data_IF_498757603439
#
_entry.id   IF_498757603439
#
_cell.length_a   1.000
_cell.length_b   1.000
_cell.length_c   1.000
_cell.angle_alpha   90.00
_cell.angle_beta   90.00
_cell.angle_gamma   90.00
#
_symmetry.space_group_name_H-M   'P 1'
#
loop_
_entity.id
_entity.type
_entity.pdbx_description
1 polymer ?
#
# COMPACT_ATOMS: atom_id res chain seq x y z
N UNK A 1 22.23 -19.27 -0.04
CA UNK A 1 22.26 -18.12 0.95
C UNK A 1 22.86 -16.48 -0.29
N UNK A 2 21.90 -15.79 0.05
CA UNK A 2 22.36 -14.54 -1.07
C UNK A 2 23.90 -14.13 -0.85
N UNK A 3 23.93 -13.45 -2.09
CA UNK A 3 25.41 -12.80 -2.01
C UNK A 3 25.69 -11.68 -1.04
N UNK A 4 26.50 -11.77 -0.24
CA UNK A 4 26.79 -10.21 0.93
C UNK A 4 27.13 -9.13 -0.43
N UNK A 5 26.03 -8.10 -0.45
CA UNK A 5 26.31 -7.21 -1.28
C UNK A 5 27.50 -5.81 -1.23
N UNK A 6 27.31 -5.74 -0.02
CA UNK A 6 28.53 -4.69 0.54
C UNK A 6 29.11 -4.93 1.97
N UNK A 7 30.39 -5.33 1.36
CA UNK A 7 31.12 -6.17 2.54
C UNK A 7 31.97 -5.15 3.44
N UNK A 8 31.35 -3.97 3.73
CA UNK A 8 31.80 -3.25 4.50
C UNK A 8 30.62 -2.32 5.22
N UNK A 9 29.79 -2.69 5.09
CA UNK A 9 28.47 -2.12 5.89
C UNK A 9 26.92 -2.92 5.17
N UNK A 10 26.10 -1.59 5.58
CA UNK A 10 24.47 -2.29 5.13
C UNK A 10 24.21 -2.05 3.65
N UNK A 11 23.78 -3.17 3.00
CA UNK A 11 22.97 -3.10 1.49
C UNK A 11 21.60 -2.97 1.21
N UNK A 12 21.00 -2.48 2.68
CA UNK A 12 19.66 -2.03 3.09
C UNK A 12 18.43 -2.59 2.04
N UNK A 13 18.67 -4.11 1.75
CA UNK A 13 17.95 -4.40 0.74
C UNK A 13 16.12 -4.07 0.83
N UNK A 14 15.95 -3.54 0.25
CA UNK A 14 13.74 -3.37 0.08
C UNK A 14 13.05 -3.79 -1.36
N UNK A 15 12.49 -3.62 -1.04
CA UNK A 15 11.12 -3.55 -2.31
C UNK A 15 11.27 -5.29 -3.15
N UNK A 16 11.23 -6.03 -2.09
CA UNK A 16 11.19 -7.68 -2.58
C UNK A 16 10.26 -8.36 -3.41
N UNK A 17 10.70 -8.97 -4.50
CA UNK A 17 9.91 -9.15 -5.50
C UNK A 17 9.95 -10.48 -6.02
N UNK A 18 9.09 -11.41 -6.00
CA UNK A 18 9.75 -12.87 -6.70
C UNK A 18 8.62 -12.45 -7.94
N UNK A 19 9.48 -13.23 -8.80
CA UNK A 19 9.15 -13.25 -9.99
C UNK A 19 9.47 -14.87 -10.72
N UNK A 20 8.10 -15.47 -10.77
CA UNK A 20 8.87 -16.76 -11.10
C UNK A 20 9.90 -17.39 -10.62
N UNK A 21 10.16 -17.38 -9.25
CA UNK A 21 11.37 -18.00 -8.76
C UNK A 21 12.10 -17.57 -8.75
N UNK A 22 12.42 -16.15 -9.58
CA UNK A 22 13.50 -15.00 -9.37
C UNK A 22 13.27 -14.13 -8.18
N UNK A 23 14.17 -13.86 -7.20
CA UNK A 23 14.16 -12.87 -6.59
C UNK A 23 14.27 -11.21 -6.77
N UNK A 24 13.71 -10.46 -7.48
CA UNK A 24 14.18 -8.99 -7.34
C UNK A 24 14.28 -8.17 -6.38
N UNK A 25 15.23 -7.30 -6.32
CA UNK A 25 15.15 -6.30 -5.09
C UNK A 25 16.06 -5.26 -5.12
N UNK A 26 15.79 -3.66 -4.21
CA UNK A 26 16.58 -3.24 -4.73
C UNK A 26 17.37 -3.00 -3.39
N UNK A 27 18.91 -2.47 -3.94
CA UNK A 27 19.88 -2.70 -2.66
C UNK A 27 21.17 -1.74 -3.10
N UNK A 28 21.93 -1.48 -2.33
CA UNK A 28 23.17 -0.59 -2.00
C UNK A 28 24.62 -1.53 -2.39
N UNK A 29 25.20 -1.26 -3.32
CA UNK A 29 26.82 -1.63 -2.92
C UNK A 29 27.82 -0.43 -2.87
N UNK A 30 29.42 -0.61 -2.75
CA UNK A 30 30.00 0.27 -2.62
C UNK A 30 30.19 1.31 -3.41
N UNK A 31 29.63 1.14 -4.66
CA UNK A 31 30.01 2.14 -5.54
C UNK A 31 28.43 2.69 -6.38
N UNK A 32 27.17 2.11 -5.57
CA UNK A 32 26.13 2.85 -6.03
C UNK A 32 25.02 2.55 -4.79
N UNK A 33 24.32 3.42 -4.75
CA UNK A 33 23.61 3.81 -3.51
C UNK A 33 22.16 3.46 -3.97
N UNK A 34 21.89 2.76 -4.92
CA UNK A 34 20.37 2.04 -5.43
C UNK A 34 20.42 1.13 -6.84
N UNK A 35 20.52 0.03 -6.50
CA UNK A 35 20.41 -1.10 -8.00
C UNK A 35 19.24 -1.78 -7.59
N UNK A 36 18.72 -2.23 -8.53
CA UNK A 36 17.53 -3.34 -9.07
C UNK A 36 18.99 -4.86 -9.03
N UNK A 37 18.86 -5.11 -8.31
CA UNK A 37 19.56 -6.82 -8.15
C UNK A 37 18.76 -7.71 -8.33
N UNK A 38 18.66 -8.94 -8.70
CA UNK A 38 18.46 -10.37 -8.85
C UNK A 38 18.99 -11.60 -8.13
N UNK A 39 18.41 -12.36 -7.36
CA UNK A 39 19.02 -13.93 -7.18
C UNK A 39 17.99 -14.97 -7.48
N UNK A 40 18.72 -15.87 -7.59
CA UNK A 40 18.35 -17.29 -7.65
C UNK A 40 18.10 -18.03 -6.12
N UNK A 41 19.18 -17.29 -5.00
CA UNK A 41 19.24 -17.75 -3.85
C UNK A 41 20.97 -18.30 -3.72
N UNK A 42 21.23 -18.44 -4.88
CA UNK A 42 22.74 -18.47 -5.08
C UNK A 42 23.87 -17.19 -5.04
N UNK A 43 25.04 -17.50 -4.53
CA UNK A 43 26.12 -16.61 -4.49
C UNK A 43 25.84 -15.86 -5.71
N UNK A 44 26.26 -16.90 -6.57
CA UNK A 44 26.91 -16.12 -7.89
C UNK A 44 25.37 -15.83 -9.11
N UNK A 45 24.18 -16.04 -8.72
CA UNK A 45 23.02 -16.07 -9.28
C UNK A 45 22.41 -14.42 -8.50
N UNK A 46 23.00 -14.20 -7.54
CA UNK A 46 22.88 -12.79 -6.79
C UNK A 46 23.89 -11.91 -7.49
N UNK A 47 23.13 -11.05 -8.94
CA UNK A 47 23.67 -10.09 -9.59
C UNK A 47 22.75 -9.14 -9.33
N UNK A 48 23.92 -7.36 -10.18
CA UNK A 48 22.83 -6.31 -10.12
C UNK A 48 22.27 -6.28 -11.68
N UNK A 49 21.14 -5.69 -11.86
CA UNK A 49 21.10 -5.80 -13.23
C UNK A 49 20.45 -4.18 -13.82
N UNK A 50 20.37 -3.76 -12.74
CA UNK A 50 19.88 -1.77 -13.05
C UNK A 50 20.87 -0.67 -12.14
N UNK A 51 21.50 0.06 -12.91
CA UNK A 51 21.42 1.37 -11.19
C UNK A 51 20.44 1.96 -11.87
N UNK A 52 19.60 2.69 -10.50
CA UNK A 52 18.63 3.25 -10.30
C UNK A 52 19.00 4.68 -10.14
N UNK A 53 19.68 5.26 -10.07
CA UNK A 53 20.44 6.52 -9.48
C UNK A 53 20.25 8.01 -10.15
N UNK A 54 19.95 8.99 -9.67
CA UNK A 54 19.78 10.17 -10.67
C UNK A 54 21.38 10.51 -10.93
N UNK A 55 21.66 11.25 -11.68
CA UNK A 55 22.94 12.15 -12.47
C UNK A 55 23.31 12.39 -10.75
N UNK A 56 22.48 12.68 -9.69
CA UNK A 56 23.67 13.41 -9.06
C UNK A 56 24.51 12.31 -7.86
N UNK A 57 23.93 10.68 -8.18
CA UNK A 57 24.34 9.51 -7.04
C UNK A 57 23.38 9.65 -6.27
N UNK A 58 21.81 10.47 -5.94
CA UNK A 58 21.43 10.47 -4.77
C UNK A 58 20.55 9.08 -4.83
N UNK A 59 19.67 8.32 -3.77
CA UNK A 59 19.04 7.35 -4.01
C UNK A 59 17.76 7.82 -4.42
N UNK A 60 17.14 6.80 -5.42
CA UNK A 60 15.72 7.29 -6.27
C UNK A 60 14.78 6.98 -4.81
N UNK A 61 13.34 7.85 -5.18
CA UNK A 61 12.68 7.78 -4.59
C UNK A 61 11.86 6.49 -4.51
N UNK A 62 10.91 6.14 -3.23
CA UNK A 62 10.56 4.94 -2.76
C UNK A 62 10.07 3.80 -4.70
N UNK A 63 10.73 2.83 -5.01
CA UNK A 63 10.52 2.41 -6.44
C UNK A 63 9.09 1.75 -5.75
N UNK A 64 8.48 1.18 -6.64
CA UNK A 64 7.24 -0.06 -7.25
C UNK A 64 7.49 -0.68 -7.85
N UNK A 65 7.42 -2.38 -7.32
CA UNK A 65 8.00 -3.43 -7.77
C UNK A 65 7.03 -4.25 -8.22
N UNK A 66 6.67 -4.94 -9.06
CA UNK A 66 5.50 -6.09 -9.16
C UNK A 66 5.98 -6.95 -10.50
N UNK A 67 5.17 -8.22 -10.28
CA UNK A 67 5.14 -9.27 -11.32
C UNK A 67 4.16 -9.10 -11.99
N UNK A 68 4.68 -8.98 -13.49
CA UNK A 68 3.39 -8.81 -14.70
C UNK A 68 3.91 -9.40 -15.92
N UNK A 69 3.76 -10.73 -16.23
CA UNK A 69 3.82 -11.36 -17.72
C UNK A 69 4.68 -11.83 -17.59
N UNK A 70 5.33 -12.49 -16.55
CA UNK A 70 6.39 -13.14 -16.37
C UNK A 70 7.55 -12.37 -15.95
N UNK A 71 7.40 -11.23 -16.18
CA UNK A 71 8.69 -10.01 -16.08
C UNK A 71 8.59 -9.49 -14.63
N UNK A 72 9.63 -8.65 -14.66
CA UNK A 72 9.29 -7.40 -12.92
C UNK A 72 9.06 -6.18 -13.76
N UNK A 73 8.02 -5.53 -13.24
CA UNK A 73 7.60 -3.84 -13.95
C UNK A 73 8.02 -3.28 -12.60
N UNK A 74 8.24 -2.35 -12.82
CA UNK A 74 8.81 -1.28 -11.61
C UNK A 74 8.77 0.03 -12.18
N UNK A 75 8.20 1.08 -11.43
CA UNK A 75 7.93 2.31 -11.77
C UNK A 75 8.95 3.23 -10.43
N UNK A 76 9.80 4.02 -10.85
CA UNK A 76 10.25 4.95 -10.14
C UNK A 76 10.71 6.13 -10.49
N UNK A 77 11.22 7.30 -9.84
CA UNK A 77 11.11 8.77 -9.49
C UNK A 77 12.20 8.76 -9.67
N UNK A 78 13.30 9.51 -10.97
CA UNK A 78 14.60 9.70 -11.00
C UNK A 78 14.59 11.40 -11.68
N UNK A 79 15.34 12.48 -11.41
CA UNK A 79 15.51 13.41 -12.36
C UNK A 79 14.07 14.20 -12.59
N UNK A 80 13.32 13.88 -11.75
CA UNK A 80 12.13 14.72 -11.80
C UNK A 80 11.02 13.65 -13.09
N UNK A 81 11.39 12.86 -12.97
CA UNK A 81 10.85 12.06 -14.15
C UNK A 81 10.28 10.87 -13.70
N UNK A 82 8.63 10.16 -13.58
CA UNK A 82 8.45 9.23 -13.52
C UNK A 82 8.90 8.09 -14.64
N UNK A 83 9.30 7.09 -14.19
CA UNK A 83 9.81 5.67 -15.22
C UNK A 83 9.33 4.57 -14.86
N UNK A 84 8.32 4.12 -16.12
CA UNK A 84 7.59 2.62 -16.15
C UNK A 84 9.31 1.49 -16.68
N UNK A 85 9.89 0.73 -16.27
CA UNK A 85 10.39 0.20 -16.54
C UNK A 85 9.90 -1.64 -16.77
N UNK A 86 10.46 -2.35 -17.32
CA UNK A 86 10.46 -3.89 -17.23
C UNK A 86 12.11 -4.73 -17.16
N UNK A 87 12.20 -6.02 -16.84
CA UNK A 87 13.16 -6.84 -16.75
C UNK A 87 12.47 -7.74 -16.49
N UNK A 88 13.12 -8.88 -17.31
CA UNK A 88 13.56 -10.32 -17.41
C UNK A 88 14.74 -10.86 -16.72
N UNK A 89 15.32 -10.22 -15.75
CA UNK A 89 16.18 -10.24 -15.11
C UNK A 89 18.21 -10.17 -15.90
N UNK A 90 18.08 -9.85 -16.95
CA UNK A 90 19.39 -9.86 -17.98
C UNK A 90 19.28 -8.42 -18.06
N UNK A 91 20.90 -8.35 -18.16
CA UNK A 91 20.94 -6.37 -18.73
C UNK A 91 20.33 -6.14 -20.21
N UNK A 92 20.46 -7.20 -20.83
CA UNK A 92 19.59 -6.52 -22.27
C UNK A 92 18.21 -6.79 -22.47
N UNK A 93 17.71 -7.22 -20.94
CA UNK A 93 15.87 -7.41 -21.02
C UNK A 93 15.49 -6.57 -20.43
N UNK A 94 15.93 -5.53 -19.54
CA UNK A 94 15.91 -4.51 -18.78
C UNK A 94 15.73 -2.99 -19.86
N UNK A 95 14.65 -3.03 -19.73
CA UNK A 95 14.06 -1.88 -21.23
C UNK A 95 13.06 -0.76 -20.26
N UNK A 96 13.48 0.47 -21.06
CA UNK A 96 12.11 1.08 -20.12
C UNK A 96 11.12 1.05 -21.17
N UNK A 97 9.91 1.18 -20.34
CA UNK A 97 8.66 1.03 -21.54
C UNK A 97 8.08 2.52 -21.14
N UNK A 98 8.29 2.79 -20.57
CA UNK A 98 7.56 4.61 -20.31
C UNK A 98 8.20 5.74 -19.73
N UNK A 99 8.98 6.46 -20.12
CA UNK A 99 9.07 7.68 -19.65
C UNK A 99 8.00 8.83 -19.55
N UNK A 100 7.78 9.57 -18.18
CA UNK A 100 6.34 10.11 -17.88
C UNK A 100 6.87 11.27 -16.81
N UNK A 101 6.50 12.47 -16.89
CA UNK A 101 6.47 13.81 -15.91
C UNK A 101 6.29 13.13 -14.52
N UNK A 102 7.19 14.53 -13.74
CA UNK A 102 7.04 13.86 -12.18
C UNK A 102 5.63 13.82 -11.58
N UNK A 103 5.47 12.63 -11.00
CA UNK A 103 4.06 12.00 -10.32
C UNK A 103 3.96 10.77 -10.20
N UNK A 104 3.15 10.22 -9.18
CA UNK A 104 3.01 8.60 -9.33
C UNK A 104 3.48 7.86 -8.60
N UNK A 105 2.51 7.23 -7.86
CA UNK A 105 2.62 6.41 -6.28
C UNK A 105 2.53 5.22 -6.68
N UNK A 106 1.64 4.24 -7.01
CA UNK A 106 1.42 3.01 -6.90
C UNK A 106 0.91 2.46 -8.69
N UNK A 107 1.88 0.98 -8.43
CA UNK A 107 1.63 0.21 -9.50
C UNK A 107 1.78 -0.86 -9.14
N UNK A 108 0.12 -1.72 -9.94
CA UNK A 108 -0.85 -2.69 -9.71
C UNK A 108 -0.84 -3.14 -10.80
N UNK A 109 -0.73 -4.92 -10.60
CA UNK A 109 -0.93 -5.78 -11.74
C UNK A 109 -3.02 -6.06 -11.79
N UNK A 110 -3.49 -5.64 -12.71
CA UNK A 110 -4.78 -5.79 -13.15
C UNK A 110 -4.61 -7.33 -13.76
N UNK A 111 -5.30 -8.14 -13.14
CA UNK A 111 -5.41 -9.82 -13.74
C UNK A 111 -4.47 -9.97 -14.94
N UNK A 112 -2.64 -9.79 -14.63
CA UNK A 112 -1.78 -10.33 -15.63
C UNK A 112 -2.61 -9.20 -17.35
N UNK A 113 -3.55 -8.92 -17.07
CA UNK A 113 -3.83 -7.91 -18.41
C UNK A 113 -3.03 -7.14 -18.52
N UNK A 114 -3.18 -5.97 -17.36
CA UNK A 114 -2.94 -4.88 -17.69
C UNK A 114 -2.19 -4.44 -16.22
N UNK A 115 -1.32 -3.40 -16.36
CA UNK A 115 -0.73 -2.49 -15.31
C UNK A 115 -1.79 -1.45 -15.31
N UNK A 116 -1.91 -1.23 -13.79
CA UNK A 116 -2.56 0.17 -13.90
C UNK A 116 -1.03 1.26 -12.73
N UNK A 117 -1.80 2.06 -13.04
CA UNK A 117 -0.94 3.33 -12.18
C UNK A 117 -1.13 4.57 -11.89
N UNK A 118 -0.90 5.34 -11.05
CA UNK A 118 -0.84 6.53 -10.75
C UNK A 118 0.05 7.28 -11.34
N UNK A 119 0.04 8.56 -12.49
CA UNK A 119 0.70 9.26 -13.01
C UNK A 119 0.41 10.24 -12.96
N UNK A 120 1.34 11.70 -14.02
CA UNK A 120 1.04 13.09 -13.40
C UNK A 120 0.02 13.76 -14.57
N UNK A 121 -0.56 14.77 -13.39
CA UNK A 121 -1.87 15.28 -13.97
C UNK A 121 -1.53 16.88 -13.99
N UNK A 122 -0.34 17.49 -13.58
CA UNK A 122 -0.11 18.93 -13.27
C UNK A 122 -0.90 19.11 -12.31
N UNK A 123 -1.61 20.38 -12.02
CA UNK A 123 -2.28 20.93 -10.95
C UNK A 123 -3.18 20.01 -10.31
N UNK A 124 -4.17 19.34 -11.12
CA UNK A 124 -5.28 18.16 -10.71
C UNK A 124 -4.72 17.11 -10.11
N UNK A 125 -3.55 16.51 -9.69
CA UNK A 125 -3.14 15.72 -9.06
C UNK A 125 -2.77 14.29 -9.74
N UNK A 126 -3.12 13.30 -9.52
CA UNK A 126 -2.64 12.25 -10.11
C UNK A 126 -3.51 11.37 -11.23
N UNK A 127 -3.68 10.80 -12.01
CA UNK A 127 -4.37 10.20 -12.99
C UNK A 127 -4.06 8.61 -13.07
N UNK A 128 -5.66 8.12 -13.77
CA UNK A 128 -5.18 6.38 -13.66
C UNK A 128 -4.34 6.00 -14.96
N UNK A 129 -3.29 5.62 -15.01
CA UNK A 129 -2.69 5.35 -16.14
C UNK A 129 -2.54 3.74 -16.43
N UNK A 130 -2.91 3.07 -17.64
CA UNK A 130 -2.75 2.00 -18.13
C UNK A 130 -1.36 2.01 -18.59
N UNK A 131 -0.89 0.09 -18.62
CA UNK A 131 0.30 -0.44 -19.45
C UNK A 131 -0.54 -1.85 -19.96
N UNK A 132 0.33 -2.20 -20.96
CA UNK A 132 0.11 -3.90 -21.24
C UNK A 132 1.90 -4.44 -21.24
N UNK A 133 2.06 -3.52 -20.72
CA UNK A 133 3.82 -4.20 -20.74
C UNK A 133 5.15 -3.21 -21.87
N UNK A 134 4.37 -2.72 -22.67
CA UNK A 134 5.20 -2.31 -23.76
C UNK A 134 4.98 -0.08 -23.82
N UNK A 135 5.40 -0.04 -24.64
CA UNK A 135 5.62 1.78 -24.66
C UNK A 135 4.46 2.23 -25.65
N UNK A 136 3.73 1.33 -26.38
CA UNK A 136 2.69 1.62 -27.22
C UNK A 136 1.59 1.48 -26.69
N UNK A 137 1.15 0.44 -25.72
CA UNK A 137 0.25 0.03 -24.83
C UNK A 137 0.16 1.26 -23.62
N UNK A 138 1.08 1.97 -23.34
CA UNK A 138 1.70 2.74 -22.31
C UNK A 138 0.40 4.19 -22.16
N UNK A 139 -0.94 4.32 -21.87
CA UNK A 139 -1.22 5.45 -22.13
C UNK A 139 -2.22 6.12 -20.89
N UNK A 140 -2.22 7.07 -20.44
CA UNK A 140 -3.41 7.80 -19.41
C UNK A 140 -4.71 7.33 -19.92
N UNK A 141 -5.40 6.51 -18.74
CA UNK A 141 -7.16 6.69 -18.74
C UNK A 141 -7.91 8.29 -18.52
N UNK A 142 -7.79 9.57 -19.73
CA UNK A 142 -8.15 10.72 -19.37
C UNK A 142 -9.40 10.28 -19.26
N UNK A 143 -10.83 9.68 -20.03
CA UNK A 143 -12.11 10.18 -20.02
C UNK A 143 -12.32 8.44 -20.56
N UNK A 144 -13.25 7.70 -19.35
CA UNK A 144 -13.98 6.63 -19.67
C UNK A 144 -15.66 7.48 -19.35
N UNK A 145 -16.58 7.03 -20.24
CA UNK A 145 -17.94 7.48 -20.10
C UNK A 145 -18.09 8.67 -19.62
N UNK A 146 -17.59 9.73 -20.45
CA UNK A 146 -17.28 11.23 -20.62
C UNK A 146 -16.99 11.53 -19.19
N UNK A 147 -16.45 11.13 -18.33
CA UNK A 147 -15.74 11.24 -17.00
C UNK A 147 -14.53 11.23 -16.64
N UNK A 148 -13.66 11.92 -16.15
CA UNK A 148 -12.57 12.12 -15.75
C UNK A 148 -12.02 11.95 -14.90
N UNK A 149 -11.36 11.26 -14.22
CA UNK A 149 -10.76 11.07 -12.67
C UNK A 149 -9.53 11.47 -12.16
N UNK A 150 -9.23 12.34 -11.03
CA UNK A 150 -8.21 12.65 -10.90
C UNK A 150 -7.80 12.35 -9.73
N UNK A 151 -7.07 12.88 -8.64
CA UNK A 151 -6.80 12.56 -6.98
C UNK A 151 -6.70 10.93 -6.61
N UNK A 152 -6.56 9.93 -7.64
CA UNK A 152 -6.77 8.40 -7.48
C UNK A 152 -6.26 7.95 -6.20
N UNK A 153 -6.64 7.16 -5.98
CA UNK A 153 -6.11 6.01 -4.54
C UNK A 153 -5.64 5.06 -5.10
N UNK A 154 -4.80 4.19 -3.89
CA UNK A 154 -3.97 3.11 -4.67
C UNK A 154 -5.33 2.15 -5.25
N UNK A 155 -5.16 1.78 -6.76
CA UNK A 155 -6.12 0.62 -6.70
C UNK A 155 -5.80 -0.87 -6.63
N UNK A 156 -6.71 -1.27 -6.24
CA UNK A 156 -7.55 -2.66 -5.24
C UNK A 156 -7.70 -3.55 -6.25
N UNK A 157 -7.33 -4.24 -6.80
CA UNK A 157 -8.18 -5.51 -7.90
C UNK A 157 -8.77 -6.65 -6.42
N UNK A 158 -10.21 -6.91 -7.26
CA UNK A 158 -10.79 -7.91 -6.89
C UNK A 158 -11.99 -8.32 -7.47
N UNK A 159 -12.28 -9.14 -7.69
CA UNK A 159 -13.21 -10.32 -8.54
C UNK A 159 -13.19 -9.56 -9.82
N UNK A 160 -11.54 -9.89 -10.96
CA UNK A 160 -11.91 -9.55 -11.78
C UNK A 160 -11.51 -7.52 -12.06
N UNK A 161 -12.13 -6.73 -11.37
CA UNK A 161 -12.55 -5.70 -11.07
C UNK A 161 -11.23 -4.43 -10.39
N UNK A 162 -10.66 -3.39 -10.88
CA UNK A 162 -9.83 -2.77 -10.01
C UNK A 162 -10.88 -1.46 -9.28
N UNK A 163 -10.95 -1.42 -8.08
CA UNK A 163 -11.73 -0.59 -7.12
C UNK A 163 -10.73 0.42 -6.72
N UNK A 164 -10.93 1.87 -6.56
CA UNK A 164 -10.04 3.43 -6.35
C UNK A 164 -11.07 3.98 -5.55
N UNK A 165 -10.37 4.97 -4.98
CA UNK A 165 -11.26 6.33 -4.54
C UNK A 165 -10.56 6.98 -5.63
N UNK A 166 -11.87 8.20 -6.23
CA UNK A 166 -11.59 8.99 -7.20
C UNK A 166 -12.32 10.49 -7.00
N UNK A 167 -11.53 11.46 -7.66
CA UNK A 167 -12.69 12.37 -7.90
C UNK A 167 -12.61 12.87 -9.77
N UNK A 168 -14.52 12.90 -9.94
CA UNK A 168 -14.26 13.35 -11.09
C UNK A 168 -14.07 14.41 -11.13
N UNK A 169 -14.25 14.65 -12.94
CA UNK A 169 -14.37 16.45 -12.99
C UNK A 169 -16.05 16.93 -12.92
N UNK A 170 -16.81 16.35 -12.34
CA UNK A 170 -18.29 16.49 -12.24
C UNK A 170 -18.11 16.96 -10.68
N UNK A 171 -17.23 17.25 -10.05
CA UNK A 171 -16.95 17.32 -8.46
C UNK A 171 -17.53 15.96 -7.62
N UNK A 172 -17.91 14.57 -8.26
CA UNK A 172 -18.50 13.09 -7.51
C UNK A 172 -16.70 12.72 -6.71
N UNK A 173 -17.30 12.66 -5.60
CA UNK A 173 -15.80 12.17 -4.82
C UNK A 173 -16.46 10.56 -4.25
N UNK A 174 -15.84 9.28 -4.99
CA UNK A 174 -16.70 8.07 -4.59
C UNK A 174 -15.59 6.99 -5.06
N UNK A 175 -16.09 5.79 -4.62
CA UNK A 175 -15.30 4.70 -4.86
C UNK A 175 -15.85 4.31 -6.03
N UNK A 176 -15.18 4.35 -6.87
CA UNK A 176 -14.92 3.61 -8.31
C UNK A 176 -14.43 1.98 -8.38
N UNK A 177 -15.04 1.53 -9.53
CA UNK A 177 -14.89 0.48 -10.13
C UNK A 177 -14.69 0.64 -11.59
N UNK A 178 -13.40 -0.19 -11.79
CA UNK A 178 -13.10 0.08 -13.11
C UNK A 178 -12.65 -1.30 -13.99
N UNK A 179 -13.48 -1.90 -14.92
CA UNK A 179 -13.25 -3.37 -15.28
C UNK A 179 -12.53 -3.99 -16.21
N UNK A 180 -11.40 -3.05 -16.54
CA UNK A 180 -10.52 -2.61 -17.94
C UNK A 180 -11.05 -1.57 -19.13
N UNK A 181 -12.51 -1.63 -18.75
CA UNK A 181 -13.01 -0.24 -20.37
C UNK A 181 -14.19 0.68 -19.73
N UNK A 182 -14.63 0.54 -18.44
CA UNK A 182 -16.03 1.24 -18.13
C UNK A 182 -15.24 1.39 -16.55
N UNK A 183 -15.55 2.61 -16.63
CA UNK A 183 -15.72 3.03 -14.87
C UNK A 183 -17.10 3.16 -14.58
N UNK A 184 -17.08 2.79 -13.35
CA UNK A 184 -18.87 2.72 -12.73
C UNK A 184 -18.57 3.40 -11.08
N UNK A 185 -19.16 4.48 -10.82
CA UNK A 185 -19.56 4.74 -9.52
C UNK A 185 -20.46 3.29 -8.47
N UNK A 186 -19.53 2.85 -7.54
CA UNK A 186 -20.66 2.37 -6.92
C UNK A 186 -20.98 2.93 -5.48
N UNK A 187 -20.15 4.19 -4.93
CA UNK A 187 -20.63 5.01 -3.98
C UNK A 187 -20.35 6.57 -3.81
N UNK A 188 -21.21 7.40 -3.46
CA UNK A 188 -20.04 8.73 -3.28
C UNK A 188 -20.48 8.94 -2.34
N UNK A 189 -19.68 8.52 -1.29
CA UNK A 189 -20.02 8.41 0.55
C UNK A 189 -19.04 9.68 1.39
N UNK A 190 -18.61 10.71 0.39
CA UNK A 190 -17.55 11.66 1.07
C UNK A 190 -17.67 12.83 0.65
N UNK A 191 -17.42 13.82 1.04
CA UNK A 191 -17.28 15.62 0.39
C UNK A 191 -15.99 15.88 0.83
N UNK A 192 -15.05 15.37 1.18
CA UNK A 192 -13.39 15.76 1.84
C UNK A 192 -12.59 15.03 1.14
N UNK A 193 -11.47 15.55 0.24
CA UNK A 193 -10.68 15.42 -0.37
C UNK A 193 -9.60 15.06 0.62
N UNK A 194 -9.58 14.70 1.81
CA UNK A 194 -8.69 14.44 2.76
C UNK A 194 -8.80 12.88 2.82
N UNK A 195 -9.49 11.84 1.95
CA UNK A 195 -9.92 10.35 2.31
C UNK A 195 -9.15 10.01 1.24
N UNK A 196 -8.02 10.94 0.21
CA UNK A 196 -7.69 10.34 -1.05
C UNK A 196 -6.23 9.92 -0.35
N UNK A 197 -5.42 10.03 0.85
CA UNK A 197 -3.95 9.67 0.93
C UNK A 197 -3.88 8.14 1.93
N UNK A 198 -4.87 7.36 1.91
CA UNK A 198 -4.23 6.31 2.44
C UNK A 198 -3.14 5.69 1.56
N UNK A 199 -1.86 5.52 2.29
CA UNK A 199 -0.56 4.98 1.77
C UNK A 199 -0.78 3.22 2.09
N UNK A 200 -1.22 2.78 2.87
CA UNK A 200 -1.69 1.27 3.45
C UNK A 200 -2.60 0.34 2.46
N UNK A 201 -2.14 -1.39 2.39
CA UNK A 201 -2.67 -2.15 1.92
C UNK A 201 -4.30 -2.08 2.40
N UNK A 202 -4.69 -2.17 1.24
CA UNK A 202 -6.32 -2.22 1.66
C UNK A 202 -6.74 -3.83 1.66
N UNK A 203 -7.19 -4.18 2.88
CA UNK A 203 -7.75 -5.89 3.26
C UNK A 203 -8.73 -6.20 2.77
N UNK A 204 -8.67 -7.45 2.26
CA UNK A 204 -9.86 -8.06 1.47
C UNK A 204 -10.21 -9.47 2.05
N UNK A 205 -11.85 -9.23 2.75
CA UNK A 205 -12.05 -10.82 3.40
C UNK A 205 -12.78 -11.25 2.45
N UNK A 206 -13.00 -12.43 2.20
CA UNK A 206 -14.33 -13.01 1.79
C UNK A 206 -15.11 -11.70 0.87
N UNK A 207 -14.15 -11.49 -0.22
CA UNK A 207 -14.42 -10.48 -1.59
C UNK A 207 -14.45 -9.49 -0.80
N UNK A 208 -14.71 -8.70 0.70
CA UNK A 208 -15.21 -7.66 1.24
C UNK A 208 -14.00 -7.20 1.33
N UNK A 209 -13.90 -5.35 0.62
CA UNK A 209 -12.57 -4.47 1.01
C UNK A 209 -13.08 -3.55 2.27
N UNK A 210 -12.00 -3.92 2.92
CA UNK A 210 -12.13 -2.65 3.80
C UNK A 210 -10.84 -1.73 3.99
N UNK A 211 -11.58 -0.28 4.36
CA UNK A 211 -10.79 0.82 3.73
C UNK A 211 -11.28 1.74 5.33
N UNK A 212 -10.89 2.95 4.62
CA UNK A 212 -10.75 4.29 5.46
C UNK A 212 -11.53 4.70 4.67
N UNK A 213 -12.15 5.93 5.13
CA UNK A 213 -13.09 7.14 4.50
C UNK A 213 -13.62 8.14 5.66
N UNK A 214 -13.83 9.09 4.99
CA UNK A 214 -14.35 10.60 5.29
C UNK A 214 -16.13 10.35 5.46
N UNK A 215 -16.90 10.18 6.08
CA UNK A 215 -18.33 10.31 5.65
C UNK A 215 -18.77 11.66 5.51
N UNK A 216 -20.10 12.11 5.43
CA UNK A 216 -20.49 13.69 5.79
C UNK A 216 -20.31 13.97 7.40
N UNK A 217 -20.21 13.58 8.57
CA UNK A 217 -19.74 14.22 9.39
C UNK A 217 -18.29 14.26 9.72
N UNK A 218 -17.36 14.13 8.40
CA UNK A 218 -16.15 14.36 8.50
C UNK A 218 -15.66 13.70 9.44
N UNK A 219 -15.71 12.44 9.92
CA UNK A 219 -15.36 11.70 11.19
C UNK A 219 -14.93 10.57 10.17
N UNK A 220 -13.33 10.45 10.41
CA UNK A 220 -12.55 9.26 9.47
C UNK A 220 -13.13 7.92 10.24
N UNK A 221 -13.71 7.32 9.01
CA UNK A 221 -14.65 5.71 9.36
C UNK A 221 -13.88 4.53 9.22
N UNK A 222 -14.08 3.63 9.72
CA UNK A 222 -14.11 2.18 9.24
C UNK A 222 -15.30 2.14 8.01
N UNK A 223 -14.89 1.68 6.67
CA UNK A 223 -15.47 0.94 5.66
C UNK A 223 -15.57 -0.07 5.28
N UNK A 224 -16.30 -0.76 5.15
CA UNK A 224 -16.40 -1.77 4.03
C UNK A 224 -17.04 -1.44 2.86
N UNK A 225 -16.55 -2.53 1.81
CA UNK A 225 -17.24 -2.49 0.58
C UNK A 225 -17.42 -4.18 0.31
N UNK A 226 -18.69 -4.77 -0.80
CA UNK A 226 -18.49 -6.25 -1.46
C UNK A 226 -18.53 -5.49 -2.57
N UNK A 227 -18.24 -4.32 -3.31
CA UNK A 227 -18.06 -3.70 -4.52
C UNK A 227 -19.76 -3.46 -4.83
N UNK A 228 -20.95 -3.23 -3.86
CA UNK A 228 -22.52 -3.11 -4.28
C UNK A 228 -22.46 -1.79 -3.79
N UNK A 229 -23.50 -1.11 -4.29
CA UNK A 229 -23.67 0.42 -3.17
C UNK A 229 -24.42 0.03 -2.01
N UNK A 230 -25.18 -0.67 -1.88
CA UNK A 230 -25.60 -1.12 -0.20
C UNK A 230 -24.73 -1.85 0.59
N UNK A 231 -24.12 -2.50 -0.28
CA UNK A 231 -22.34 -3.40 0.50
C UNK A 231 -21.68 -2.58 0.59
N UNK A 232 -21.80 -1.43 0.08
CA UNK A 232 -20.72 -0.45 0.84
C UNK A 232 -21.13 0.98 2.06
N UNK A 233 -20.75 0.81 3.29
CA UNK A 233 -21.31 1.52 4.18
C UNK A 233 -20.16 1.14 5.08
N UNK A 234 -19.99 2.82 5.82
CA UNK A 234 -19.52 2.59 7.21
C UNK A 234 -19.93 1.62 8.53
N UNK A 235 -18.78 1.32 9.07
CA UNK A 235 -18.85 0.32 10.13
C UNK A 235 -18.43 1.41 11.44
N UNK A 236 -19.62 1.57 11.82
CA UNK A 236 -19.02 2.20 13.41
C UNK A 236 -18.51 1.65 14.40
N UNK A 237 -17.58 2.53 14.74
CA UNK A 237 -16.57 2.20 15.98
C UNK A 237 -16.98 2.30 17.28
N UNK A 238 -18.32 1.88 17.87
CA UNK A 238 -18.63 2.56 18.85
C UNK A 238 -18.45 0.80 20.38
N UNK A 239 -18.16 1.00 21.22
CA UNK A 239 -17.49 0.27 22.46
C UNK A 239 -18.47 1.21 23.86
N UNK A 240 -19.40 0.45 24.77
CA UNK A 240 -19.97 0.86 25.55
C UNK A 240 -20.45 2.52 25.75
N UNK A 241 -21.01 2.45 24.05
CA UNK A 241 -21.46 4.16 24.32
C UNK A 241 -20.52 4.94 23.55
N UNK A 242 -19.08 5.11 23.83
CA UNK A 242 -18.03 5.73 23.56
C UNK A 242 -17.86 5.62 21.48
N UNK A 243 -17.99 6.40 20.86
CA UNK A 243 -17.27 6.28 19.32
C UNK A 243 -16.07 6.84 19.57
N UNK A 244 -15.72 5.83 18.88
CA UNK A 244 -14.02 6.08 18.36
C UNK A 244 -13.99 6.22 16.39
N UNK A 245 -13.23 7.10 15.76
CA UNK A 245 -13.00 7.88 14.79
C UNK A 245 -11.22 7.89 14.98
N UNK A 246 -10.69 8.23 13.64
CA UNK A 246 -9.25 8.28 13.44
C UNK A 246 -9.07 6.94 13.24
N UNK A 247 -9.86 6.16 12.27
CA UNK A 247 -9.29 4.93 11.89
C UNK A 247 -8.03 4.61 11.25
N UNK A 248 -7.27 3.71 11.83
CA UNK A 248 -5.84 3.89 11.11
C UNK A 248 -5.35 1.82 10.85
N UNK A 249 -4.48 1.99 9.91
CA UNK A 249 -3.68 0.55 9.75
C UNK A 249 -4.55 -0.91 9.71
N UNK A 250 -5.86 -0.63 8.84
CA UNK A 250 -6.61 -1.77 8.76
C UNK A 250 -5.77 -2.70 8.16
N UNK A 251 -5.53 -4.06 9.29
CA UNK A 251 -4.94 -5.11 8.77
C UNK A 251 -5.87 -6.70 8.69
N UNK A 252 -5.59 -7.23 7.96
CA UNK A 252 -6.11 -8.88 7.83
C UNK A 252 -5.57 -9.55 8.37
N UNK A 253 -6.07 -10.96 9.37
CA UNK A 253 -5.97 -11.49 9.96
C UNK A 253 -6.88 -12.55 10.42
N UNK A 254 -6.70 -13.43 10.25
CA UNK A 254 -7.69 -15.04 10.31
C UNK A 254 -9.16 -14.68 10.44
N UNK A 255 -9.74 -14.22 9.19
CA UNK A 255 -10.96 -13.47 8.78
C UNK A 255 -11.58 -12.48 9.46
N UNK A 256 -10.68 -11.80 10.01
CA UNK A 256 -11.04 -10.55 11.06
C UNK A 256 -9.78 -9.20 10.28
N UNK A 257 -10.68 -8.08 10.33
CA UNK A 257 -9.45 -7.23 10.14
C UNK A 257 -9.42 -6.67 11.69
N UNK A 258 -8.39 -6.13 12.22
CA UNK A 258 -7.29 -5.21 13.15
C UNK A 258 -7.13 -4.33 12.90
N UNK A 259 -7.48 -3.15 13.64
CA UNK A 259 -6.70 -1.71 13.42
C UNK A 259 -6.94 -0.66 14.39
N UNK A 260 -6.50 0.33 14.42
CA UNK A 260 -6.58 1.02 15.95
C UNK A 260 -7.51 2.40 15.38
N UNK A 261 -8.12 2.55 16.72
CA UNK A 261 -9.24 3.79 16.56
C UNK A 261 -8.75 4.96 17.90
N UNK A 262 -9.44 6.22 17.84
CA UNK A 262 -8.86 7.18 18.61
C UNK A 262 -10.54 7.24 19.23
N UNK A 263 -10.65 7.68 20.63
CA UNK A 263 -11.57 8.48 21.08
C UNK A 263 -11.16 9.53 21.38
N UNK A 264 -12.07 10.77 21.35
CA UNK A 264 -12.12 12.29 21.49
C UNK A 264 -12.05 12.38 22.92
N UNK A 265 -12.98 11.28 23.63
CA UNK A 265 -13.61 11.71 24.96
C UNK A 265 -12.81 11.37 25.82
N UNK A 266 -12.13 10.19 25.53
CA UNK A 266 -10.93 9.43 26.10
C UNK A 266 -10.13 9.95 26.38
N UNK A 267 -9.48 10.74 24.94
CA UNK A 267 -8.33 11.46 24.37
C UNK A 267 -7.29 10.01 24.49
N UNK A 268 -7.59 9.09 23.66
CA UNK A 268 -7.29 7.61 24.32
C UNK A 268 -6.94 6.99 22.32
N UNK A 269 -5.82 5.84 22.37
CA UNK A 269 -6.26 5.24 21.30
C UNK A 269 -6.20 3.97 21.51
N UNK A 270 -6.78 3.08 21.05
CA UNK A 270 -7.18 1.41 21.47
C UNK A 270 -6.89 0.50 19.52
N UNK A 271 -6.29 -0.23 20.20
CA UNK A 271 -6.39 -1.68 19.26
C UNK A 271 -7.77 -2.35 19.06
N UNK A 272 -8.75 -2.74 18.05
CA UNK A 272 -9.81 -2.99 17.67
C UNK A 272 -9.84 -4.29 16.94
N UNK A 273 -10.68 -5.30 16.97
CA UNK A 273 -10.91 -6.27 16.35
C UNK A 273 -12.53 -5.97 15.29
N UNK A 274 -12.68 -6.49 14.27
CA UNK A 274 -13.89 -6.54 14.01
C UNK A 274 -13.86 -7.31 11.94
N UNK A 275 -15.06 -8.56 13.02
CA UNK A 275 -15.47 -9.41 11.74
C UNK A 275 -16.80 -8.41 10.03
N UNK A 276 -16.36 -7.00 10.66
CA UNK A 276 -17.00 -6.29 9.11
C UNK A 276 -18.51 -6.22 9.62
N UNK A 277 -19.02 -6.12 10.78
CA UNK A 277 -20.02 -5.55 11.51
C UNK A 277 -19.83 -4.54 12.56
N UNK A 278 -21.07 -4.14 12.93
CA UNK A 278 -20.88 -2.94 14.46
C UNK A 278 -20.84 -3.61 15.63
N UNK A 279 -21.58 -5.00 15.60
CA UNK A 279 -21.81 -5.98 16.47
C UNK A 279 -20.70 -6.82 17.03
N UNK A 280 -19.89 -6.92 16.03
CA UNK A 280 -18.61 -7.56 15.78
C UNK A 280 -17.37 -6.60 16.36
N UNK A 281 -17.55 -5.60 16.25
CA UNK A 281 -16.39 -4.63 16.76
C UNK A 281 -16.25 -4.36 17.83
N UNK A 282 -15.19 -4.88 18.06
CA UNK A 282 -14.52 -4.73 19.91
C UNK A 282 -13.39 -4.48 20.00
N UNK A 283 -13.12 -3.40 20.85
CA UNK A 283 -11.99 -2.61 21.73
C UNK A 283 -11.38 -3.91 22.28
N UNK A 284 -9.65 -3.52 22.15
CA UNK A 284 -9.17 -4.97 22.53
C UNK A 284 -8.35 -4.13 24.11
N UNK A 285 -7.32 -3.48 23.77
CA UNK A 285 -6.60 -2.72 24.70
C UNK A 285 -6.25 -1.51 24.07
N UNK A 286 -5.48 -0.63 25.06
CA UNK A 286 -5.25 0.81 24.83
C UNK A 286 -3.52 0.92 24.38
N UNK A 287 -3.27 1.69 23.19
CA UNK A 287 -2.10 1.84 22.32
C UNK A 287 -1.66 2.82 23.34
N UNK A 288 -0.35 3.13 23.52
CA UNK A 288 0.34 4.24 23.66
C UNK A 288 0.32 5.33 22.83
N UNK A 289 -0.51 6.46 22.34
CA UNK A 289 -0.51 7.57 22.08
C UNK A 289 -0.15 8.99 22.18
N UNK A 290 0.84 9.05 21.50
CA UNK A 290 1.09 10.79 21.51
C UNK A 290 0.83 11.84 20.38
N UNK A 291 0.31 12.61 21.22
CA UNK A 291 -0.81 13.54 20.15
C UNK A 291 0.30 14.29 18.99
N UNK A 292 1.05 14.54 19.29
CA UNK A 292 2.41 15.06 17.76
C UNK A 292 2.84 13.81 17.37
N UNK A 293 2.94 12.83 17.87
CA UNK A 293 3.33 11.34 16.78
C UNK A 293 2.02 11.34 15.69
N UNK A 294 2.06 12.12 15.23
CA UNK A 294 0.88 11.89 14.24
C UNK A 294 0.49 11.00 13.15
N UNK A 295 1.66 10.04 13.04
CA UNK A 295 1.66 9.09 11.53
C UNK A 295 2.89 7.95 12.36
N UNK A 296 2.63 7.37 14.27
CA UNK A 296 2.96 6.16 14.50
C UNK A 296 2.28 5.09 13.76
N UNK A 297 2.94 4.37 12.66
CA UNK A 297 2.82 2.78 12.50
C UNK A 297 2.37 1.84 13.68
N UNK A 298 1.06 1.89 14.05
CA UNK A 298 1.66 0.86 15.41
C UNK A 298 1.41 -0.50 14.84
N UNK A 299 -0.02 -0.76 13.89
CA UNK A 299 0.02 -1.83 12.94
C UNK A 299 0.87 -2.38 12.09
N UNK A 300 2.09 -3.11 12.20
CA UNK A 300 3.22 -3.13 11.45
C UNK A 300 2.42 -4.38 10.05
N UNK A 301 1.85 -5.38 10.40
CA UNK A 301 1.30 -6.23 10.11
C UNK A 301 0.70 -7.56 10.63
N UNK A 302 0.66 -8.53 10.03
CA UNK A 302 0.54 -9.57 10.09
C UNK A 302 1.52 -10.90 9.35
N UNK A 303 1.57 -12.01 10.38
CA UNK A 303 2.52 -13.08 9.62
C UNK A 303 1.95 -14.59 11.00
N UNK A 304 2.05 -15.42 9.99
CA UNK A 304 1.96 -16.41 11.11
C UNK A 304 0.67 -16.97 12.26
N UNK A 305 -0.10 -16.35 12.35
CA UNK A 305 -1.45 -15.76 12.68
C UNK A 305 -0.85 -14.87 14.07
N UNK A 306 0.03 -13.82 13.94
CA UNK A 306 -0.16 -13.00 14.86
C UNK A 306 0.21 -11.70 14.33
N UNK A 307 -0.32 -10.68 15.11
CA UNK A 307 -0.38 -9.02 14.13
C UNK A 307 1.47 -8.91 15.20
N UNK A 308 1.88 -7.96 14.21
CA UNK A 308 3.05 -7.36 14.68
C UNK A 308 2.93 -6.12 14.96
N UNK A 309 3.25 -5.25 15.62
CA UNK A 309 2.53 -3.70 16.66
C UNK A 309 4.27 -3.36 17.07
N UNK A 310 4.39 -1.96 16.72
CA UNK A 310 5.39 -1.19 17.25
C UNK A 310 4.46 0.11 18.41
N UNK A 311 4.67 -0.50 19.46
CA UNK A 311 4.44 0.44 20.90
C UNK A 311 5.65 0.61 21.57
N UNK A 312 5.12 1.85 22.62
CA UNK A 312 6.22 2.32 23.41
C UNK A 312 6.14 2.11 24.44
N UNK A 313 7.43 1.53 25.33
CA UNK A 313 7.47 1.21 26.60
C UNK A 313 8.06 2.06 27.40
N UNK A 314 7.56 2.85 28.24
CA UNK A 314 8.29 3.47 29.43
C UNK A 314 10.01 3.46 29.63
N UNK A 315 10.19 2.31 29.94
CA UNK A 315 11.78 1.57 29.80
C UNK A 315 12.72 1.65 28.79
N UNK A 316 12.03 1.21 27.75
CA UNK A 316 12.72 0.95 25.78
C UNK A 316 12.54 2.23 25.15
N UNK A 317 11.58 2.83 25.29
CA UNK A 317 10.64 3.83 24.05
C UNK A 317 10.03 2.54 23.41
N UNK A 318 10.37 2.52 21.56
CA UNK A 318 9.24 2.61 20.48
C UNK A 318 9.90 0.68 20.33
N UNK A 319 9.24 -0.18 20.64
CA UNK A 319 9.49 -1.70 20.38
C UNK A 319 8.51 -2.28 19.29
N UNK A 320 9.33 -3.48 18.95
CA UNK A 320 8.23 -4.41 18.56
C UNK A 320 7.73 -5.22 19.08
N UNK A 321 6.40 -5.69 19.22
CA UNK A 321 5.60 -5.84 19.98
C UNK A 321 4.86 -7.43 18.93
N UNK A 322 4.14 -8.30 19.36
CA UNK A 322 3.50 -9.18 18.78
C UNK A 322 1.83 -9.30 19.80
N UNK A 323 0.95 -9.58 19.01
CA UNK A 323 -0.21 -9.79 19.47
C UNK A 323 -0.83 -10.88 18.90
N UNK A 324 -1.24 -12.50 19.82
CA UNK A 324 -2.10 -13.51 19.23
C UNK A 324 -3.13 -13.45 19.51
N UNK A 325 -4.15 -13.48 18.87
CA UNK A 325 -5.42 -13.53 19.21
C UNK A 325 -5.78 -14.60 19.92
N UNK A 326 -5.36 -15.89 19.83
CA UNK A 326 -5.78 -17.14 20.80
C UNK A 326 -5.37 -16.89 22.34
N UNK A 327 -4.15 -15.99 22.86
CA UNK A 327 -3.98 -16.11 23.67
C UNK A 327 -4.36 -14.76 24.17
N UNK A 328 -4.82 -13.97 23.64
CA UNK A 328 -5.05 -12.75 23.63
C UNK A 328 -4.46 -11.70 24.84
N UNK A 329 -3.16 -11.77 24.48
CA UNK A 329 -1.61 -11.44 25.40
C UNK A 329 -0.68 -10.41 24.10
N UNK A 330 -0.94 -9.00 24.10
CA UNK A 330 0.45 -8.52 23.64
C UNK A 330 1.78 -8.49 24.50
N UNK A 331 2.72 -8.77 23.86
CA UNK A 331 3.87 -8.85 24.76
C UNK A 331 4.82 -8.70 23.50
N UNK A 332 6.21 -7.84 24.09
CA UNK A 332 7.47 -7.55 23.48
C UNK A 332 8.25 -8.73 22.72
N UNK A 333 8.26 -8.28 21.38
CA UNK A 333 9.26 -9.24 20.88
C UNK A 333 11.00 -9.31 21.25
N UNK A 334 11.10 -10.46 22.22
CA UNK A 334 12.32 -10.30 22.78
C UNK A 334 13.21 -11.32 21.72
N UNK A 335 14.53 -10.57 21.38
CA UNK A 335 15.13 -10.90 19.80
C UNK A 335 16.30 -11.55 20.99
N UNK A 336 16.54 -13.06 21.13
CA UNK A 336 17.68 -13.65 22.19
C UNK A 336 18.66 -12.98 20.99
N UNK A 337 19.91 -12.36 21.76
CA UNK A 337 21.19 -12.29 21.11
C UNK A 337 21.80 -13.75 20.63
N UNK A 338 21.77 -13.06 18.79
CA UNK A 338 22.08 -14.36 18.10
C UNK A 338 23.74 -14.44 18.77
N UNK A 339 24.12 -15.37 19.43
CA UNK A 339 25.33 -15.91 19.71
C UNK A 339 26.88 -15.69 18.24
#
# INVERSE_FOLDING_TARGET
>A
MVKDIHTTGSSYPRKLTNVNGTLFFIASDLQNVDQLWKSDGSLNGTIPVKRLSNDFGFPVGQPQMISFKNKLHYLYTSDSELQLWQSDGSLDGTLPVKVLSYGGDFLVNFNNRQLLFTGPQGWFGSTLWQSDGTSEGTSTIQTINGEKLAFISQPVVLNDNSYFYGFSSNGIIGLWKYDGVNLQLIKHPLQSYHSMYYNGKVPIIDNVLYFRAFSTDNRNNLWRSDATENGTFAIPVVNEGIIYEDVQEITALRNKIYFTARSVQLEKRFLFVSDGTEAGTKRLFEVPYQRHEERSNVILGAYDGTLYLRLRDSAHGLELWKYTPDEKKCLPVVVSKIK
#
